data_IF_421279104550
#
_entry.id   IF_421279104550
#
_cell.length_a   1.000
_cell.length_b   1.000
_cell.length_c   1.000
_cell.angle_alpha   90.00
_cell.angle_beta   90.00
_cell.angle_gamma   90.00
#
_symmetry.space_group_name_H-M   'P 1'
#
loop_
_entity.id
_entity.type
_entity.pdbx_description
1 polymer ?
#
# COMPACT_ATOMS: atom_id res chain seq x y z
N UNK A 1 -18.46 23.28 -19.40
CA UNK A 1 -18.89 22.03 -18.37
C UNK A 1 -18.43 20.62 -20.16
N UNK A 2 -17.69 19.83 -18.89
CA UNK A 2 -17.67 18.55 -19.89
C UNK A 2 -18.26 17.59 -20.63
N UNK A 3 -18.42 18.40 -21.64
CA UNK A 3 -18.83 17.97 -22.98
C UNK A 3 -18.49 17.02 -23.99
N UNK A 4 -17.06 16.34 -23.44
CA UNK A 4 -16.47 15.44 -24.36
C UNK A 4 -16.29 14.34 -24.11
N UNK A 5 -16.02 13.80 -22.41
CA UNK A 5 -15.98 13.04 -21.77
C UNK A 5 -17.04 11.70 -22.19
N UNK A 6 -16.33 10.53 -22.90
CA UNK A 6 -17.43 9.52 -23.03
C UNK A 6 -16.58 7.86 -22.47
N UNK A 7 -17.52 7.31 -21.63
CA UNK A 7 -17.25 5.78 -21.29
C UNK A 7 -16.87 5.27 -22.65
N UNK A 8 -16.20 4.56 -22.85
CA UNK A 8 -15.37 3.78 -23.94
C UNK A 8 -14.65 2.49 -23.35
N UNK A 9 -15.67 1.17 -24.15
CA UNK A 9 -14.61 0.23 -23.31
C UNK A 9 -12.81 0.19 -23.30
N UNK A 10 -12.22 1.23 -24.57
CA UNK A 10 -10.90 1.48 -24.68
C UNK A 10 -10.44 2.48 -23.22
N UNK A 11 -11.28 3.18 -22.46
CA UNK A 11 -10.83 4.04 -21.57
C UNK A 11 -11.39 4.11 -20.63
N UNK A 12 -12.84 3.64 -20.43
CA UNK A 12 -13.48 2.64 -18.89
C UNK A 12 -11.84 1.60 -18.17
N UNK A 13 -11.20 1.20 -18.62
CA UNK A 13 -10.61 0.49 -17.87
C UNK A 13 -9.23 1.22 -17.29
N UNK A 14 -8.69 1.60 -18.09
CA UNK A 14 -7.74 2.75 -17.95
C UNK A 14 -8.26 3.79 -16.62
N UNK A 15 -9.19 4.18 -16.63
CA UNK A 15 -9.59 5.27 -15.94
C UNK A 15 -10.31 4.30 -14.43
N UNK A 16 -10.75 3.49 -14.20
CA UNK A 16 -10.45 2.33 -13.29
C UNK A 16 -9.77 2.16 -12.40
N UNK A 17 -8.76 1.92 -13.67
CA UNK A 17 -7.08 1.49 -12.88
C UNK A 17 -6.67 2.67 -12.46
N UNK A 18 -6.30 3.62 -12.71
CA UNK A 18 -5.69 4.67 -12.19
C UNK A 18 -6.59 5.28 -11.07
N UNK A 19 -7.99 5.67 -11.62
CA UNK A 19 -8.70 6.01 -10.15
C UNK A 19 -9.24 5.70 -9.35
N UNK A 20 -9.04 4.31 -9.85
CA UNK A 20 -10.00 3.33 -8.14
C UNK A 20 -8.71 2.36 -7.74
N UNK A 21 -7.91 1.49 -8.64
CA UNK A 21 -7.33 0.33 -8.36
C UNK A 21 -5.90 0.98 -7.28
N UNK A 22 -5.55 1.94 -8.29
CA UNK A 22 -3.67 2.49 -7.97
C UNK A 22 -4.17 3.64 -6.73
N UNK A 23 -5.05 4.27 -6.10
CA UNK A 23 -5.63 4.66 -4.87
C UNK A 23 -5.95 3.81 -4.12
N UNK A 24 -6.81 2.60 -4.49
CA UNK A 24 -6.95 1.41 -3.56
C UNK A 24 -5.79 0.60 -2.95
N UNK A 25 -4.86 0.30 -3.96
CA UNK A 25 -3.97 -0.46 -3.34
C UNK A 25 -2.92 0.77 -2.70
N UNK A 26 -2.70 2.07 -3.05
CA UNK A 26 -1.65 2.88 -2.33
C UNK A 26 -2.30 3.12 -0.99
N UNK A 27 -3.77 3.17 -0.37
CA UNK A 27 -4.24 3.07 0.67
C UNK A 27 -3.72 1.93 1.46
N UNK A 28 -4.19 0.61 0.86
CA UNK A 28 -4.12 -0.75 1.31
C UNK A 28 -2.51 -0.65 2.06
N UNK A 29 -1.57 -0.30 1.20
CA UNK A 29 -0.21 -0.36 1.73
C UNK A 29 0.25 0.69 2.51
N UNK A 30 0.06 1.74 2.66
CA UNK A 30 0.21 2.92 3.30
C UNK A 30 -0.57 2.36 4.63
N UNK A 31 -1.73 1.99 4.68
CA UNK A 31 -2.30 1.11 6.16
C UNK A 31 -2.01 0.23 6.81
N UNK A 32 -1.57 -0.29 5.74
CA UNK A 32 -0.55 -1.85 6.76
C UNK A 32 1.31 -1.51 6.98
N UNK A 33 1.64 -0.68 6.31
CA UNK A 33 2.97 0.13 6.86
C UNK A 33 3.13 1.19 7.64
N UNK A 34 1.90 1.79 7.86
CA UNK A 34 2.02 3.27 8.81
C UNK A 34 1.93 2.91 10.21
N UNK A 35 1.02 1.45 10.67
CA UNK A 35 1.09 0.68 11.74
C UNK A 35 2.66 -0.13 12.40
N UNK A 36 3.03 -0.90 11.09
CA UNK A 36 3.96 -1.71 11.38
C UNK A 36 5.22 -1.63 11.95
N UNK A 37 5.05 0.02 11.55
CA UNK A 37 6.79 0.63 11.80
C UNK A 37 6.82 1.84 12.83
N UNK A 38 7.53 1.88 13.47
CA UNK A 38 8.14 2.66 14.53
C UNK A 38 9.36 3.03 14.62
N UNK A 39 10.26 4.21 14.17
CA UNK A 39 11.40 4.85 13.85
C UNK A 39 11.52 6.03 15.32
N UNK A 40 10.60 6.33 16.23
CA UNK A 40 10.76 7.31 17.28
C UNK A 40 11.98 6.38 18.49
N UNK A 41 13.23 7.61 18.74
CA UNK A 41 13.80 7.14 19.24
C UNK A 41 14.87 5.74 19.41
N UNK A 42 14.71 5.49 18.37
CA UNK A 42 16.02 4.31 17.34
C UNK A 42 17.36 3.97 17.51
N UNK A 43 17.83 3.51 17.87
CA UNK A 43 18.93 3.68 18.07
C UNK A 43 19.73 2.57 16.96
N UNK A 44 21.05 2.57 16.76
CA UNK A 44 21.74 1.42 15.80
C UNK A 44 21.50 -0.10 16.18
N UNK A 45 21.20 -1.01 15.00
CA UNK A 45 20.90 -2.26 15.46
C UNK A 45 19.26 -2.62 15.87
N UNK A 46 18.43 -1.34 16.32
CA UNK A 46 17.29 -1.87 17.32
C UNK A 46 16.15 -2.15 16.15
N UNK A 47 15.34 -3.40 16.29
CA UNK A 47 14.21 -3.55 15.78
C UNK A 47 13.13 -2.02 15.58
N UNK A 48 12.42 -2.05 13.92
CA UNK A 48 11.88 -0.95 13.60
C UNK A 48 10.36 -1.30 13.63
N UNK A 49 10.39 -2.78 13.58
CA UNK A 49 9.03 -3.26 13.61
C UNK A 49 8.22 -2.89 14.97
N UNK A 50 6.98 -2.77 15.18
CA UNK A 50 6.67 -2.63 16.34
C UNK A 50 6.06 -3.92 16.67
N UNK A 51 5.97 -4.83 15.87
CA UNK A 51 5.41 -6.43 16.61
C UNK A 51 6.68 -7.14 15.61
N UNK A 52 7.16 -8.19 16.71
CA UNK A 52 8.17 -8.93 15.86
C UNK A 52 8.18 -10.17 15.37
N UNK A 53 8.49 -10.11 13.74
CA UNK A 53 7.81 -11.24 13.13
C UNK A 53 7.71 -12.70 13.79
N UNK A 54 6.75 -13.56 13.78
CA UNK A 54 6.96 -15.02 14.19
C UNK A 54 8.22 -15.63 13.79
N UNK A 55 8.92 -16.33 14.64
CA UNK A 55 10.24 -17.04 14.32
C UNK A 55 9.64 -17.58 13.71
N UNK A 56 10.28 -17.66 12.01
CA UNK A 56 10.05 -18.24 11.06
C UNK A 56 10.80 -19.68 11.68
N UNK A 57 10.04 -21.13 12.05
CA UNK A 57 10.23 -22.29 12.40
C UNK A 57 11.11 -22.59 11.54
N UNK A 58 12.66 -22.91 11.51
CA UNK A 58 13.73 -23.35 10.89
C UNK A 58 13.33 -24.73 10.71
N UNK A 59 12.79 -24.97 8.99
CA UNK A 59 12.79 -26.09 8.54
C UNK A 59 13.90 -26.71 8.69
N UNK A 60 14.69 -27.47 9.53
CA UNK A 60 15.55 -28.11 8.66
C UNK A 60 15.68 -29.48 7.94
#
# INVERSE_FOLDING_TARGET
MYQRFRWTPRNAPVIAFWGLAVPFAAFFAFSKTNTAWDFSGKGFDEKLLRVSPAAQEESE
#
